data_IF_609820644854
#
_entry.id   IF_609820644854
#
_cell.length_a   1.000
_cell.length_b   1.000
_cell.length_c   1.000
_cell.angle_alpha   90.00
_cell.angle_beta   90.00
_cell.angle_gamma   90.00
#
_symmetry.space_group_name_H-M   'P 1'
#
loop_
_entity.id
_entity.type
_entity.pdbx_description
1 polymer ?
#
# COMPACT_ATOMS: atom_id res chain seq x y z
N UNK A 1 -10.48 19.23 -17.94
CA UNK A 1 -11.70 18.76 -17.83
C UNK A 1 -11.31 17.73 -16.38
N UNK A 2 -12.11 17.79 -15.36
CA UNK A 2 -12.32 16.33 -14.59
C UNK A 2 -11.94 15.36 -15.06
N UNK A 3 -11.65 14.37 -14.78
CA UNK A 3 -11.59 12.84 -14.62
C UNK A 3 -12.65 12.65 -13.96
N UNK A 4 -13.34 11.96 -14.49
CA UNK A 4 -14.34 11.20 -13.85
C UNK A 4 -13.85 10.03 -12.96
N UNK A 5 -14.16 9.52 -11.78
CA UNK A 5 -13.99 8.78 -11.33
C UNK A 5 -15.12 7.70 -11.03
N UNK A 6 -14.55 6.35 -12.04
CA UNK A 6 -15.63 5.92 -12.28
C UNK A 6 -15.27 4.56 -11.10
N UNK A 7 -16.27 4.04 -9.79
CA UNK A 7 -15.82 2.62 -8.73
C UNK A 7 -15.99 1.53 -9.46
N UNK A 8 -16.91 1.51 -10.20
CA UNK A 8 -17.53 -0.05 -11.40
C UNK A 8 -15.96 -0.26 -11.59
N UNK A 9 -15.64 0.51 -12.75
CA UNK A 9 -13.76 0.82 -13.46
C UNK A 9 -12.80 0.66 -12.29
N UNK A 10 -12.78 1.41 -11.28
CA UNK A 10 -11.70 1.12 -9.87
C UNK A 10 -11.96 -0.61 -9.48
N UNK A 11 -13.20 -0.86 -9.25
CA UNK A 11 -13.26 -2.11 -8.99
C UNK A 11 -12.77 -2.97 -9.70
N UNK A 12 -13.29 -2.97 -10.84
CA UNK A 12 -13.23 -3.75 -12.08
C UNK A 12 -11.62 -3.39 -12.43
N UNK A 13 -10.83 -2.20 -12.42
CA UNK A 13 -9.53 -2.60 -12.62
C UNK A 13 -8.69 -3.26 -11.53
N UNK A 14 -9.31 -2.71 -10.10
CA UNK A 14 -8.30 -3.45 -8.68
C UNK A 14 -8.65 -5.11 -8.99
N UNK A 15 -9.87 -5.93 -9.19
CA UNK A 15 -10.48 -7.32 -9.55
C UNK A 15 -9.37 -7.77 -10.68
N UNK A 16 -9.21 -7.06 -11.79
CA UNK A 16 -8.82 -7.47 -13.41
C UNK A 16 -7.39 -7.18 -12.19
N UNK A 17 -6.54 -6.26 -11.88
CA UNK A 17 -5.32 -5.86 -11.16
C UNK A 17 -5.04 -7.41 -10.47
N UNK A 18 -6.37 -8.03 -9.66
CA UNK A 18 -5.81 -8.88 -8.63
C UNK A 18 -5.98 -10.64 -9.41
N UNK A 19 -6.22 -10.37 -10.02
CA UNK A 19 -6.69 -11.75 -11.19
C UNK A 19 -5.32 -11.70 -12.51
N UNK A 20 -4.76 -10.82 -12.60
CA UNK A 20 -3.52 -10.73 -13.27
C UNK A 20 -2.45 -10.46 -12.82
N UNK A 21 -2.23 -9.67 -11.70
CA UNK A 21 -1.01 -10.05 -10.71
C UNK A 21 -0.76 -11.01 -9.76
N UNK A 22 -1.54 -11.99 -9.43
CA UNK A 22 -1.95 -12.95 -8.75
C UNK A 22 -1.12 -13.93 -9.38
N UNK A 23 -0.68 -14.63 -9.12
CA UNK A 23 0.34 -16.10 -9.27
C UNK A 23 0.17 -17.33 -8.47
N UNK A 24 -0.79 -18.29 -8.66
CA UNK A 24 -0.72 -19.42 -7.83
C UNK A 24 0.66 -20.04 -7.11
N UNK A 25 1.09 -20.12 -8.11
CA UNK A 25 2.99 -20.62 -7.99
C UNK A 25 3.81 -19.86 -7.26
N UNK A 26 3.71 -18.67 -7.09
CA UNK A 26 4.42 -17.39 -6.66
C UNK A 26 5.09 -18.13 -5.22
N UNK A 27 6.01 -17.63 -4.63
CA UNK A 27 6.70 -18.20 -3.51
C UNK A 27 6.58 -16.82 -2.71
N UNK A 28 6.80 -16.75 -1.23
CA UNK A 28 6.64 -15.78 -0.69
C UNK A 28 8.19 -14.56 -1.05
N UNK A 29 8.27 -13.43 -0.97
CA UNK A 29 9.03 -12.62 -1.53
C UNK A 29 8.91 -11.40 -0.81
N UNK A 30 9.81 -10.34 -0.50
CA UNK A 30 9.67 -9.17 -0.12
C UNK A 30 10.59 -8.08 -0.87
N UNK A 31 9.86 -7.56 -1.59
CA UNK A 31 10.26 -6.24 -2.31
C UNK A 31 9.90 -5.39 -1.94
N UNK A 32 10.79 -3.84 -1.76
CA UNK A 32 10.41 -2.24 -1.79
C UNK A 32 10.05 -1.60 -2.76
N UNK A 33 11.07 -2.62 -4.02
CA UNK A 33 11.07 -1.61 -5.31
C UNK A 33 10.06 -2.41 -6.36
N UNK A 34 9.84 -1.82 -7.40
CA UNK A 34 9.14 -2.35 -8.67
C UNK A 34 9.82 -3.29 -9.30
N UNK A 35 10.91 -3.34 -8.90
CA UNK A 35 12.46 -3.91 -9.55
C UNK A 35 12.66 -5.38 -8.89
N UNK A 36 12.43 -6.35 -9.49
CA UNK A 36 12.26 -7.84 -8.83
C UNK A 36 14.26 -7.86 -8.49
N UNK A 37 14.08 -8.20 -7.14
CA UNK A 37 15.23 -8.06 -6.95
C UNK A 37 16.12 -7.17 -6.13
N UNK A 38 15.95 -5.98 -6.17
CA UNK A 38 16.30 -4.96 -6.41
C UNK A 38 15.71 -3.80 -4.70
N UNK A 39 16.78 -3.19 -4.44
CA UNK A 39 16.12 -2.08 -3.75
C UNK A 39 16.61 -2.59 -1.86
N UNK A 40 16.64 -2.40 -1.10
CA UNK A 40 16.99 -3.32 0.54
C UNK A 40 15.90 -4.15 0.23
N UNK A 41 16.39 -5.21 1.46
CA UNK A 41 15.83 -6.58 2.25
C UNK A 41 14.79 -6.02 3.02
N UNK A 42 14.29 -6.93 3.81
CA UNK A 42 13.71 -6.70 4.51
C UNK A 42 14.34 -6.39 6.35
N UNK A 43 15.94 -5.86 6.04
CA UNK A 43 16.68 -5.43 7.01
C UNK A 43 15.82 -3.94 7.20
N UNK A 44 15.90 -3.24 6.18
CA UNK A 44 15.30 -1.75 7.06
C UNK A 44 13.90 -1.68 7.96
N UNK A 45 13.39 -2.78 8.15
CA UNK A 45 12.30 -3.29 9.29
C UNK A 45 13.91 -3.07 10.51
N UNK A 46 14.98 -4.13 10.32
CA UNK A 46 15.08 -4.72 11.76
C UNK A 46 14.17 -5.98 11.89
N UNK A 47 14.12 -5.93 13.46
CA UNK A 47 13.49 -7.35 13.56
C UNK A 47 12.04 -6.89 14.62
N UNK A 48 10.91 -6.65 13.67
CA UNK A 48 9.95 -6.03 13.98
C UNK A 48 9.00 -7.15 14.80
N UNK A 49 8.18 -7.69 15.90
CA UNK A 49 7.48 -8.62 16.70
C UNK A 49 6.29 -8.40 15.64
N UNK A 50 5.62 -7.56 15.10
CA UNK A 50 4.29 -7.29 14.14
C UNK A 50 4.44 -6.22 13.27
N UNK A 51 3.95 -6.85 11.92
CA UNK A 51 3.78 -5.80 10.71
C UNK A 51 2.29 -5.50 10.40
N UNK A 52 2.21 -4.58 10.09
CA UNK A 52 1.14 -3.96 9.31
C UNK A 52 0.93 -3.32 8.11
N UNK A 53 0.59 -3.84 6.84
CA UNK A 53 0.86 -3.54 5.48
C UNK A 53 -0.73 -3.07 5.12
N UNK A 54 -0.90 -1.95 4.43
CA UNK A 54 -1.83 -1.14 3.74
C UNK A 54 -1.98 -1.48 2.64
N UNK A 55 -2.81 -1.35 1.66
CA UNK A 55 -3.04 -2.02 0.28
C UNK A 55 -2.06 -3.74 -0.15
N UNK A 56 -2.19 -4.57 0.97
CA UNK A 56 -0.93 -5.09 1.08
C UNK A 56 -1.44 -6.78 -0.36
N UNK A 57 -2.13 -6.13 -1.17
CA UNK A 57 -2.02 -7.12 -2.52
C UNK A 57 -2.06 -8.34 -1.97
N UNK A 58 -1.09 -8.79 -3.25
CA UNK A 58 -1.39 -10.39 -3.24
C UNK A 58 -0.34 -11.09 -1.57
N UNK A 59 0.02 -10.45 -1.26
CA UNK A 59 0.43 -10.66 0.68
C UNK A 59 1.63 -11.83 0.41
N UNK A 60 1.92 -11.83 -0.86
CA UNK A 60 3.62 -12.02 -0.69
C UNK A 60 5.15 -11.67 0.13
N UNK A 61 4.91 -10.13 0.50
CA UNK A 61 5.69 -9.16 1.63
C UNK A 61 5.34 -9.91 2.94
N UNK A 62 3.97 -10.03 3.58
CA UNK A 62 3.35 -10.36 4.37
C UNK A 62 3.34 -11.84 4.99
N UNK A 63 3.40 -12.62 3.70
CA UNK A 63 4.10 -14.14 3.61
C UNK A 63 5.54 -14.63 4.36
N UNK A 64 5.99 -13.49 3.28
CA UNK A 64 7.85 -13.98 4.21
C UNK A 64 8.15 -13.30 5.07
N UNK A 65 7.43 -12.20 5.77
CA UNK A 65 7.74 -11.93 7.30
C UNK A 65 7.10 -13.23 8.54
N UNK A 66 6.12 -13.20 8.01
CA UNK A 66 5.52 -14.26 8.76
C UNK A 66 6.04 -15.80 8.56
N UNK A 67 6.87 -15.91 7.68
CA UNK A 67 7.62 -17.12 7.67
C UNK A 67 9.12 -16.81 8.44
N UNK A 68 8.87 -15.79 8.93
CA UNK A 68 10.13 -15.58 9.63
C UNK A 68 9.94 -15.22 11.27
N UNK A 69 8.58 -15.31 11.52
CA UNK A 69 8.09 -15.11 13.03
C UNK A 69 7.74 -13.85 13.31
N UNK A 70 7.39 -13.11 12.14
CA UNK A 70 6.57 -12.05 12.60
C UNK A 70 5.17 -11.97 12.29
N UNK A 71 4.44 -11.41 13.32
CA UNK A 71 3.17 -10.99 13.36
C UNK A 71 2.34 -10.47 12.05
N UNK A 72 1.98 -11.17 10.87
CA UNK A 72 1.91 -10.16 10.24
C UNK A 72 0.28 -9.80 9.98
N UNK A 73 -0.17 -8.45 9.26
CA UNK A 73 -1.43 -8.10 9.26
C UNK A 73 -1.72 -7.21 8.19
N UNK A 74 -2.41 -7.94 6.71
CA UNK A 74 -2.65 -6.90 6.00
C UNK A 74 -3.56 -6.57 5.43
N UNK A 75 -4.22 -5.37 5.49
CA UNK A 75 -5.52 -4.54 5.06
C UNK A 75 -5.46 -4.82 3.69
N UNK A 76 -6.59 -5.01 2.70
CA UNK A 76 -6.83 -4.26 1.21
C UNK A 76 -8.34 -3.94 1.01
N UNK A 77 -8.45 -3.63 -0.22
CA UNK A 77 -9.96 -2.98 -0.36
C UNK A 77 -10.43 -4.28 -1.59
N UNK A 78 -9.80 -4.72 -1.74
CA UNK A 78 -10.31 -5.71 -2.89
C UNK A 78 -10.88 -6.97 -2.02
N UNK A 79 -12.24 -7.52 -2.41
CA UNK A 79 -12.19 -8.71 -1.63
C UNK A 79 -11.63 -9.74 -2.38
N UNK A 80 -11.65 -9.84 -3.28
CA UNK A 80 -11.05 -10.77 -4.43
C UNK A 80 -9.88 -10.94 -3.62
N UNK A 81 -8.99 -9.86 -3.99
CA UNK A 81 -7.59 -9.76 -3.06
C UNK A 81 -7.23 -10.45 -2.34
N UNK A 82 -8.05 -10.05 -1.37
CA UNK A 82 -7.87 -10.54 0.49
C UNK A 82 -8.54 -12.48 0.42
N UNK A 83 -9.35 -12.59 -0.55
CA UNK A 83 -9.82 -14.26 -0.07
C UNK A 83 -8.48 -14.61 -0.55
N UNK A 84 -8.00 -14.64 -1.76
CA UNK A 84 -7.17 -15.16 -2.60
C UNK A 84 -5.77 -14.85 -1.42
N UNK A 85 -5.31 -13.82 -1.04
CA UNK A 85 -4.14 -13.89 -0.37
C UNK A 85 -4.42 -14.99 1.18
N UNK A 86 -5.43 -15.04 1.21
CA UNK A 86 -6.18 -15.71 2.33
C UNK A 86 -5.91 -17.14 2.46
N UNK A 87 -6.94 -17.57 1.14
CA UNK A 87 -6.44 -18.68 0.88
C UNK A 87 -4.77 -19.48 0.73
N UNK A 88 -4.15 -18.62 -0.12
CA UNK A 88 -2.55 -19.30 -0.38
C UNK A 88 -2.10 -19.76 1.08
N UNK A 89 -2.16 -17.92 1.88
CA UNK A 89 -1.09 -17.86 3.15
C UNK A 89 -1.58 -18.47 4.33
N UNK A 90 -2.62 -18.71 4.13
CA UNK A 90 -2.98 -19.58 5.12
C UNK A 90 -2.34 -20.42 6.49
N UNK A 91 -1.39 -21.03 5.79
CA UNK A 91 -0.34 -21.80 6.09
C UNK A 91 0.80 -20.90 6.92
N UNK A 92 1.10 -19.89 6.77
CA UNK A 92 2.04 -18.92 7.42
C UNK A 92 1.32 -18.29 8.56
N UNK A 93 -0.15 -18.46 8.83
CA UNK A 93 -0.64 -17.86 10.36
C UNK A 93 -0.89 -15.86 10.16
N UNK A 94 -0.18 -15.43 8.35
CA UNK A 94 -0.59 -13.85 8.07
C UNK A 94 -2.14 -14.04 7.77
N UNK A 95 -2.71 -12.67 8.57
CA UNK A 95 -4.38 -12.15 8.75
C UNK A 95 -3.99 -11.10 7.47
N UNK A 96 -5.38 -11.60 6.80
CA UNK A 96 -5.68 -10.63 5.20
C UNK A 96 -7.31 -9.89 5.94
N UNK A 97 -7.38 -8.75 5.52
CA UNK A 97 -8.36 -8.03 6.50
C UNK A 97 -8.71 -6.96 5.33
N UNK A 98 -10.30 -7.42 4.57
CA UNK A 98 -11.10 -6.59 3.98
C UNK A 98 -11.25 -4.92 5.05
N UNK A 99 -10.93 -3.79 4.42
CA UNK A 99 -11.21 -2.52 4.82
C UNK A 99 -11.85 -1.50 3.74
N UNK A 100 -12.78 -1.11 4.57
CA UNK A 100 -13.53 0.05 3.55
C UNK A 100 -14.50 1.11 4.50
N UNK A 101 -14.52 2.53 4.13
CA UNK A 101 -15.33 3.10 5.26
C UNK A 101 -17.00 2.59 5.36
N UNK A 102 -17.57 2.77 5.59
CA UNK A 102 -19.28 2.90 5.86
C UNK A 102 -19.58 3.45 4.48
N UNK A 103 -20.80 2.75 3.70
CA UNK A 103 -21.71 3.72 3.20
C UNK A 103 -22.17 5.14 3.57
N UNK A 104 -22.44 5.87 3.12
CA UNK A 104 -22.95 7.08 3.58
C UNK A 104 -24.75 6.40 3.12
N UNK A 105 -26.23 6.71 4.06
CA UNK A 105 -26.94 6.30 4.36
C UNK A 105 -27.47 6.93 2.67
N UNK A 106 -28.61 6.18 2.07
CA UNK A 106 -29.29 6.49 1.29
C UNK A 106 -28.26 6.89 -0.29
N UNK A 107 -26.95 6.74 0.21
CA UNK A 107 -26.30 7.19 -1.03
C UNK A 107 -25.77 5.41 -1.27
N UNK A 108 -26.30 4.79 -2.12
CA UNK A 108 -25.42 3.09 -2.09
C UNK A 108 -24.74 3.22 -3.81
N UNK A 109 -23.99 2.71 -4.26
CA UNK A 109 -22.77 2.66 -5.42
C UNK A 109 -22.16 3.73 -5.59
N UNK A 110 -22.01 3.95 -7.07
CA UNK A 110 -20.62 4.88 -6.94
C UNK A 110 -21.34 6.35 -6.25
N UNK A 111 -20.00 6.50 -5.51
CA UNK A 111 -20.21 7.99 -5.01
C UNK A 111 -18.90 8.62 -5.04
N UNK A 112 -18.96 10.55 -5.38
CA UNK A 112 -17.98 11.30 -5.70
C UNK A 112 -17.54 11.30 -3.70
N UNK A 113 -16.44 11.59 -4.00
CA UNK A 113 -15.91 12.11 -2.42
C UNK A 113 -15.17 13.55 -2.15
N UNK A 114 -15.35 14.19 -1.43
CA UNK A 114 -15.14 15.82 -1.55
C UNK A 114 -14.00 15.45 -0.13
N UNK A 115 -12.78 15.89 -0.36
CA UNK A 115 -12.43 15.82 0.82
C UNK A 115 -12.38 17.56 1.95
N UNK A 116 -13.40 17.73 2.47
CA UNK A 116 -14.08 18.62 3.28
C UNK A 116 -14.98 18.88 2.61
N UNK A 117 -16.30 19.96 4.35
CA UNK A 117 -16.99 20.05 4.20
C UNK A 117 -17.69 20.34 3.05
N UNK A 118 -19.09 20.70 3.17
CA UNK A 118 -20.38 20.47 1.93
C UNK A 118 -20.39 22.14 1.25
N UNK A 119 -19.70 23.53 1.86
CA UNK A 119 -20.07 24.53 1.90
C UNK A 119 -18.35 25.38 1.46
N UNK A 120 -18.55 25.84 0.24
CA UNK A 120 -17.05 26.38 -0.35
C UNK A 120 -16.51 25.78 -1.79
N UNK A 121 -15.24 26.44 -1.95
CA UNK A 121 -14.92 26.26 -3.12
C UNK A 121 -14.43 24.51 -3.55
N UNK A 122 -14.48 24.37 -4.26
CA UNK A 122 -14.40 22.73 -4.67
C UNK A 122 -12.86 22.66 -4.15
N UNK A 123 -12.49 21.52 -3.32
CA UNK A 123 -11.47 21.22 -2.90
C UNK A 123 -10.88 19.96 -3.28
N UNK A 124 -9.46 19.55 -4.23
CA UNK A 124 -9.59 18.01 -4.26
C UNK A 124 -7.62 17.97 -4.11
N UNK A 125 -7.68 16.42 -3.62
CA UNK A 125 -6.17 16.64 -3.55
C UNK A 125 -5.74 15.80 -4.56
N UNK A 126 -4.22 16.74 -5.26
CA UNK A 126 -3.55 15.93 -5.59
C UNK A 126 -2.61 14.63 -4.64
N UNK A 127 -1.74 13.75 -5.45
CA UNK A 127 -1.01 12.91 -4.65
C UNK A 127 0.07 13.46 -4.32
N UNK A 128 0.29 13.55 -3.28
CA UNK A 128 1.66 14.49 -2.68
C UNK A 128 3.01 13.83 -3.38
N UNK A 129 3.13 14.61 -4.03
CA UNK A 129 5.04 13.77 -4.56
C UNK A 129 5.90 14.24 -4.63
N UNK A 130 5.98 15.16 -2.70
CA UNK A 130 7.54 15.83 -2.71
C UNK A 130 8.34 14.99 -2.75
N UNK A 131 9.73 16.06 -2.89
CA UNK A 131 11.57 15.41 -2.57
C UNK A 131 11.88 14.87 -1.13
N UNK A 132 12.74 14.33 -1.19
CA UNK A 132 12.94 13.77 -0.15
C UNK A 132 12.91 14.54 0.94
N UNK A 133 13.74 15.27 1.07
CA UNK A 133 14.07 16.70 2.21
C UNK A 133 12.64 17.20 2.72
N UNK A 134 11.49 17.33 2.16
CA UNK A 134 10.11 17.63 2.49
C UNK A 134 9.71 16.63 3.00
N UNK A 135 9.48 15.55 2.65
CA UNK A 135 9.05 14.46 3.90
C UNK A 135 9.64 14.14 4.79
N UNK A 136 10.76 14.22 4.68
CA UNK A 136 11.51 14.04 6.77
C UNK A 136 11.55 15.11 7.54
N UNK A 137 11.13 16.56 6.51
CA UNK A 137 10.56 17.65 7.81
C UNK A 137 9.32 17.44 7.94
N UNK A 138 8.08 17.19 6.95
CA UNK A 138 6.29 17.10 7.24
C UNK A 138 6.52 15.80 8.50
N UNK A 139 7.39 15.12 8.26
CA UNK A 139 7.48 13.86 9.56
C UNK A 139 7.70 14.00 10.85
N UNK A 140 8.58 14.78 10.69
CA UNK A 140 9.62 15.75 12.02
C UNK A 140 8.04 16.77 12.83
N UNK A 141 7.59 17.48 11.59
CA UNK A 141 6.89 18.51 12.03
C UNK A 141 5.45 18.26 12.53
N UNK A 142 5.18 16.93 11.78
CA UNK A 142 4.13 15.87 12.84
C UNK A 142 4.45 15.35 13.98
N UNK A 143 5.87 15.43 14.45
CA UNK A 143 5.80 14.71 15.79
C UNK A 143 6.84 13.63 16.14
N UNK A 144 7.47 13.02 14.62
CA UNK A 144 8.29 12.22 14.93
C UNK A 144 9.59 12.71 15.29
N UNK A 145 10.44 12.03 16.42
CA UNK A 145 12.02 12.39 16.78
C UNK A 145 12.84 12.27 15.38
N UNK A 146 12.57 11.51 14.38
CA UNK A 146 13.96 11.62 13.20
C UNK A 146 12.97 10.43 11.56
N UNK A 147 13.79 11.16 10.44
CA UNK A 147 13.03 11.06 9.81
C UNK A 147 14.35 10.47 8.57
N UNK A 148 14.07 9.57 7.86
CA UNK A 148 15.23 9.17 6.90
C UNK A 148 14.76 9.05 5.83
N UNK A 149 14.49 9.47 4.36
CA UNK A 149 14.13 9.93 3.19
C UNK A 149 15.04 9.77 2.57
N UNK A 150 14.71 8.37 1.06
CA UNK A 150 15.83 8.69 0.30
C UNK A 150 15.29 7.79 -1.01
N UNK A 151 15.59 8.03 -2.25
CA UNK A 151 15.36 7.88 -4.13
C UNK A 151 16.47 6.37 -3.33
N UNK A 152 15.75 5.47 -3.63
CA UNK A 152 16.80 4.30 -4.47
C UNK A 152 16.14 4.18 -6.18
N UNK A 153 17.74 4.53 -6.60
CA UNK A 153 17.52 4.56 -8.28
C UNK A 153 16.91 3.38 -8.78
N UNK A 154 16.70 2.97 -9.92
CA UNK A 154 15.82 2.21 -11.03
C UNK A 154 17.85 1.63 -11.14
N UNK A 155 17.42 0.27 -11.50
CA UNK A 155 18.77 -0.66 -11.75
C UNK A 155 19.10 -0.13 -13.58
N UNK A 156 18.34 0.07 -13.97
CA UNK A 156 18.18 0.58 -15.22
C UNK A 156 18.70 2.11 -15.41
N UNK A 157 19.91 2.68 -15.90
CA UNK A 157 19.82 3.87 -16.17
C UNK A 157 18.39 4.43 -16.69
N UNK A 158 17.99 5.49 -16.46
CA UNK A 158 16.77 6.40 -17.11
C UNK A 158 15.58 6.02 -16.61
N UNK A 159 15.35 5.20 -16.06
CA UNK A 159 14.46 4.69 -15.27
C UNK A 159 13.93 4.92 -13.71
N UNK A 160 12.34 5.32 -13.15
CA UNK A 160 12.15 6.17 -12.06
C UNK A 160 12.54 5.19 -11.15
N UNK A 161 13.90 5.74 -9.68
CA UNK A 161 13.49 5.24 -8.66
C UNK A 161 12.05 4.91 -7.71
N UNK A 162 12.69 4.28 -6.54
CA UNK A 162 11.56 4.47 -5.61
C UNK A 162 11.50 5.02 -3.69
N UNK A 163 11.41 6.20 -4.18
CA UNK A 163 11.10 6.29 -3.15
C UNK A 163 11.09 5.63 -1.37
N UNK A 164 11.56 5.87 -0.66
CA UNK A 164 11.74 4.73 0.69
C UNK A 164 11.68 6.04 2.16
N UNK A 165 10.89 5.92 2.85
CA UNK A 165 10.65 6.80 4.05
C UNK A 165 10.86 5.93 5.62
N UNK A 166 11.66 6.45 6.26
CA UNK A 166 11.53 5.46 7.64
C UNK A 166 11.35 6.79 8.93
N UNK A 167 10.40 6.53 9.58
CA UNK A 167 10.36 7.49 10.72
C UNK A 167 10.52 7.15 11.88
N UNK A 168 11.08 7.42 13.15
CA UNK A 168 10.94 7.15 14.52
C UNK A 168 9.92 7.82 15.71
N UNK A 169 9.57 7.68 16.54
CA UNK A 169 8.79 8.45 17.70
C UNK A 169 9.85 8.41 18.95
#
# INVERSE_FOLDING_TARGET
MPVPHDIAAETELWDAFAESAFKAEAEPSFCWTQYAGHGPGPELLGDPATVLELGCGTGRALAHLAARGVEATGVDLSPVMVAKATERWAHTGARFVFSQPPAIPGAYGPQGMYKGGFAGKAMYTYRYSYPPRVWERLLVRAGFRSADARVVEAPEPGHIGTLIVRARL
#
